data_IF_797190653433
#
_entry.id   IF_797190653433
#
_cell.length_a   1.000
_cell.length_b   1.000
_cell.length_c   1.000
_cell.angle_alpha   90.00
_cell.angle_beta   90.00
_cell.angle_gamma   90.00
#
_symmetry.space_group_name_H-M   'P 1'
#
loop_
_entity.id
_entity.type
_entity.pdbx_description
1 polymer ?
#
# COMPACT_ATOMS: atom_id res chain seq x y z
N UNK A 1 17.92 27.01 -10.68
CA UNK A 1 18.40 25.66 -10.01
C UNK A 1 17.53 24.87 -9.77
N UNK A 2 17.37 23.65 -10.57
CA UNK A 2 15.94 22.64 -11.09
C UNK A 2 16.47 21.61 -10.21
N UNK A 3 15.03 21.19 -9.39
CA UNK A 3 14.47 20.17 -9.13
C UNK A 3 13.61 19.89 -7.91
N UNK A 4 12.24 20.13 -8.32
CA UNK A 4 11.31 19.77 -7.38
C UNK A 4 11.03 18.45 -6.78
N UNK A 5 11.37 18.50 -6.07
CA UNK A 5 11.40 16.89 -5.38
C UNK A 5 10.26 16.32 -5.59
N UNK A 6 9.42 15.77 -6.08
CA UNK A 6 8.17 14.86 -6.57
C UNK A 6 8.04 14.31 -5.44
N UNK A 7 6.70 15.45 -4.26
CA UNK A 7 6.02 15.04 -3.75
C UNK A 7 5.23 14.21 -4.00
N UNK A 8 5.31 12.35 -4.19
CA UNK A 8 4.94 11.72 -4.61
C UNK A 8 3.60 11.11 -3.08
N UNK A 9 3.20 12.44 -3.16
CA UNK A 9 1.54 12.28 -2.58
C UNK A 9 0.74 10.76 -3.23
N UNK A 10 0.72 9.98 -2.20
CA UNK A 10 -0.75 8.99 -2.86
C UNK A 10 -1.53 8.96 -3.84
N UNK A 11 -1.28 9.49 -5.25
CA UNK A 11 -2.38 10.10 -5.68
C UNK A 11 -3.74 9.25 -5.54
N UNK A 12 -4.94 10.09 -5.38
CA UNK A 12 -6.31 9.62 -4.99
C UNK A 12 -6.64 8.82 -6.41
N UNK A 13 -6.14 8.02 -6.98
CA UNK A 13 -6.20 7.57 -8.55
C UNK A 13 -6.15 6.09 -8.44
N UNK A 14 -7.47 5.60 -8.75
CA UNK A 14 -7.97 3.98 -8.80
C UNK A 14 -6.80 3.14 -8.82
N UNK A 15 -6.03 2.59 -7.85
CA UNK A 15 -4.81 1.68 -8.31
C UNK A 15 -5.15 0.82 -8.69
N UNK A 16 -4.92 0.68 -10.17
CA UNK A 16 -4.97 -0.25 -10.69
C UNK A 16 -4.02 -1.43 -10.19
N UNK A 17 -4.04 -2.05 -9.17
CA UNK A 17 -3.13 -3.21 -8.29
C UNK A 17 -3.10 -4.15 -9.93
N UNK A 18 -1.57 -4.41 -9.36
CA UNK A 18 -0.82 -5.88 -10.51
C UNK A 18 -0.70 -6.72 -9.43
N UNK A 19 -0.95 -7.65 -9.60
CA UNK A 19 -0.45 -9.06 -9.06
C UNK A 19 1.37 -8.79 -9.09
N UNK A 20 1.38 -9.52 -7.71
CA UNK A 20 3.12 -9.14 -6.80
C UNK A 20 2.84 -7.57 -6.65
N UNK A 21 1.90 -7.09 -6.45
CA UNK A 21 1.97 -5.45 -5.45
C UNK A 21 2.06 -5.89 -4.51
N UNK A 22 2.55 -4.75 -3.30
CA UNK A 22 2.45 -5.28 -1.99
C UNK A 22 1.28 -3.93 -1.40
N UNK A 23 0.72 -4.53 -1.03
CA UNK A 23 -0.27 -3.49 -0.18
C UNK A 23 -0.83 -3.95 1.43
N UNK A 24 -1.36 -2.69 1.90
CA UNK A 24 -1.67 -2.69 3.24
C UNK A 24 -2.91 -1.84 3.32
N UNK A 25 -4.28 -2.53 4.07
CA UNK A 25 -5.12 -2.20 4.92
C UNK A 25 -4.98 -0.62 5.28
N UNK A 26 -6.27 0.39 5.20
CA UNK A 26 -5.85 1.91 5.56
C UNK A 26 -6.83 1.91 6.62
N UNK A 27 -7.59 0.80 6.88
CA UNK A 27 -8.48 0.61 8.07
C UNK A 27 -7.10 0.33 9.21
N UNK A 28 -6.84 0.93 10.71
CA UNK A 28 -6.65 0.34 11.63
C UNK A 28 -7.00 -0.43 12.27
N UNK A 29 -8.17 -0.83 12.31
CA UNK A 29 -8.30 -2.30 12.96
C UNK A 29 -8.18 -3.60 12.20
N UNK A 30 -7.67 -3.51 10.48
CA UNK A 30 -7.16 -4.57 10.14
C UNK A 30 -5.69 -4.92 10.73
N UNK A 31 -5.48 -6.02 9.89
CA UNK A 31 -3.63 -6.69 10.46
C UNK A 31 -3.02 -5.67 9.84
N UNK A 32 -2.18 -5.93 10.58
CA UNK A 32 -0.59 -4.57 10.09
C UNK A 32 -0.01 -5.45 9.36
N UNK A 33 0.32 -6.52 9.09
CA UNK A 33 0.89 -7.16 8.03
C UNK A 33 1.20 -6.86 6.52
N UNK A 34 2.21 -7.03 5.97
CA UNK A 34 1.76 -6.53 3.94
C UNK A 34 1.24 -7.98 3.49
N UNK A 35 0.55 -7.34 2.57
CA UNK A 35 -0.18 -8.29 1.75
C UNK A 35 0.37 -8.53 0.49
N UNK A 36 0.04 -9.22 -0.27
CA UNK A 36 0.68 -9.15 -1.92
C UNK A 36 -0.68 -9.40 -2.81
N UNK A 37 -0.75 -8.60 -3.73
CA UNK A 37 -1.81 -8.76 -4.83
C UNK A 37 -1.48 -10.20 -5.43
N UNK A 38 -2.87 -10.93 -5.31
CA UNK A 38 -2.58 -11.88 -6.79
C UNK A 38 -3.20 -11.89 -7.42
N UNK A 39 -4.57 -11.47 -7.36
CA UNK A 39 -4.99 -11.05 -9.04
C UNK A 39 -6.28 -10.28 -8.47
N UNK A 40 -6.50 -9.17 -9.78
CA UNK A 40 -7.67 -8.23 -9.44
C UNK A 40 -8.85 -8.84 -10.57
N UNK A 41 -10.37 -8.30 -9.59
CA UNK A 41 -11.01 -8.64 -10.38
C UNK A 41 -12.37 -8.16 -10.00
N UNK A 42 -12.88 -7.23 -10.86
CA UNK A 42 -13.42 -6.12 -10.90
C UNK A 42 -13.30 -5.54 -10.04
N UNK A 43 -14.03 -4.63 -8.45
CA UNK A 43 -14.03 -3.79 -8.02
C UNK A 43 -13.22 -4.15 -6.74
N UNK A 44 -12.49 -5.56 -6.59
CA UNK A 44 -11.98 -6.02 -5.69
C UNK A 44 -10.64 -6.85 -6.11
N UNK A 45 -9.42 -7.30 -5.05
CA UNK A 45 -8.43 -7.20 -5.29
C UNK A 45 -8.16 -8.86 -4.28
N UNK A 46 -7.65 -10.17 -5.10
CA UNK A 46 -6.97 -11.18 -4.20
C UNK A 46 -6.22 -11.23 -3.80
N UNK A 47 -5.65 -11.41 -2.48
CA UNK A 47 -4.28 -11.38 -1.66
C UNK A 47 -3.94 -12.50 -1.11
N UNK A 48 -2.78 -12.47 -1.07
CA UNK A 48 -1.90 -13.57 -0.43
C UNK A 48 -2.13 -14.87 -0.82
N UNK A 49 -2.14 -15.31 -2.03
CA UNK A 49 -2.37 -16.56 -2.77
C UNK A 49 -3.78 -17.11 -2.81
N UNK A 50 -4.66 -15.75 -3.10
CA UNK A 50 -5.78 -16.19 -2.87
C UNK A 50 -6.43 -16.40 -1.63
N UNK A 51 -5.70 -16.26 -0.52
CA UNK A 51 -6.45 -16.31 0.77
C UNK A 51 -7.27 -15.34 1.35
N UNK A 52 -7.09 -14.12 0.60
CA UNK A 52 -7.95 -12.84 0.98
C UNK A 52 -8.24 -11.99 0.06
N UNK A 53 -9.41 -11.69 0.66
CA UNK A 53 -10.29 -10.80 -0.66
C UNK A 53 -10.59 -9.45 -0.01
N UNK A 54 -9.82 -8.08 -0.67
CA UNK A 54 -10.20 -6.71 -0.37
C UNK A 54 -10.25 -5.67 -1.23
N UNK A 55 -11.80 -5.22 -1.01
CA UNK A 55 -11.99 -4.11 -1.80
C UNK A 55 -10.74 -2.98 -2.03
N UNK A 56 -10.51 -2.68 -3.54
CA UNK A 56 -9.58 -1.49 -4.02
C UNK A 56 -9.30 -0.56 -2.73
N UNK A 57 -10.59 0.05 -2.87
CA UNK A 57 -10.91 1.20 -1.66
C UNK A 57 -10.61 0.90 -0.18
N UNK A 58 -10.33 -0.44 0.07
CA UNK A 58 -10.30 -0.36 1.28
C UNK A 58 -8.57 -0.84 1.68
N UNK A 59 -7.78 -1.01 0.36
CA UNK A 59 -6.48 -1.41 0.14
C UNK A 59 -5.45 0.28 -0.34
N UNK A 60 -4.44 -0.05 0.24
CA UNK A 60 -3.56 1.13 -0.88
C UNK A 60 -1.98 0.26 -0.54
N UNK A 61 -1.49 0.67 -1.76
CA UNK A 61 0.11 0.50 -2.34
C UNK A 61 0.95 0.73 -0.68
N UNK A 62 1.44 -0.52 -0.57
CA UNK A 62 2.69 -0.21 0.76
C UNK A 62 3.60 0.89 -0.01
N UNK A 63 3.96 1.31 1.58
CA UNK A 63 5.27 2.35 1.05
C UNK A 63 6.68 1.62 1.14
N UNK A 64 8.02 1.75 0.92
CA UNK A 64 9.05 1.45 0.43
C UNK A 64 9.36 0.96 1.90
N UNK A 65 9.06 2.32 3.05
CA UNK A 65 9.64 2.01 4.56
C UNK A 65 8.60 0.52 5.01
N UNK A 66 7.62 0.93 4.91
CA UNK A 66 6.47 -0.53 5.27
C UNK A 66 6.94 -1.87 4.70
N UNK A 67 7.45 -2.13 3.33
CA UNK A 67 8.22 -3.08 3.00
C UNK A 67 9.12 -3.39 3.32
N UNK A 68 10.05 -2.67 3.69
CA UNK A 68 11.42 -2.50 4.45
C UNK A 68 11.02 -3.30 5.71
N UNK A 69 10.23 -2.30 6.18
CA UNK A 69 10.07 -2.80 8.11
C UNK A 69 8.94 -4.30 8.09
N UNK A 70 8.40 -4.92 7.11
CA UNK A 70 7.39 -5.89 7.07
C UNK A 70 6.31 -5.89 7.30
N UNK A 71 6.11 -4.40 7.54
CA UNK A 71 4.94 -3.96 8.34
C UNK A 71 4.31 -2.89 8.08
N UNK A 72 2.96 -2.54 8.48
CA UNK A 72 2.26 -1.24 7.99
C UNK A 72 2.76 -0.22 9.12
N UNK A 73 3.10 0.71 8.98
CA UNK A 73 3.64 1.78 9.41
C UNK A 73 2.84 2.73 10.28
N UNK A 74 3.10 3.59 11.22
CA UNK A 74 1.85 4.22 11.54
C UNK A 74 2.14 5.75 10.75
N UNK A 75 1.46 6.29 10.98
CA UNK A 75 1.05 7.52 9.93
C UNK A 75 2.74 8.72 10.86
N UNK A 76 2.79 8.01 12.01
CA UNK A 76 4.53 9.04 12.68
C UNK A 76 5.27 8.32 12.28
N UNK A 77 5.55 7.08 12.07
CA UNK A 77 6.56 6.42 11.57
C UNK A 77 7.01 6.86 10.23
N UNK A 78 5.62 6.56 9.39
CA UNK A 78 5.96 7.01 7.87
C UNK A 78 6.18 8.28 7.84
N UNK A 79 6.14 9.44 8.35
CA UNK A 79 6.59 10.49 8.47
C UNK A 79 8.37 11.11 8.24
N UNK A 80 8.56 10.00 9.90
CA UNK A 80 10.24 9.65 10.31
C UNK A 80 10.82 8.57 9.24
N UNK A 81 10.29 7.87 8.44
CA UNK A 81 10.71 7.40 7.44
C UNK A 81 11.11 8.17 6.32
N UNK A 82 10.38 9.26 5.88
CA UNK A 82 10.90 10.12 4.50
C UNK A 82 11.52 11.03 5.10
N UNK A 83 12.69 11.14 5.81
CA UNK A 83 13.72 11.87 6.05
C UNK A 83 14.86 11.78 4.11
N UNK A 84 14.87 12.94 4.18
CA UNK A 84 15.66 13.59 2.96
C UNK A 84 16.69 13.36 2.86
#
# INVERSE_FOLDING_TARGET
MNKSNLTQQPSNDKSDFLAGDVVVFTDPKKPDHLMTVHKVQGDGVLLNGNRSFALAHLIRAATVAEVLAKRRLTAAEQALAEVP
#
